data_IF_909217073447
#
_entry.id   IF_909217073447
#
_cell.length_a   1.000
_cell.length_b   1.000
_cell.length_c   1.000
_cell.angle_alpha   90.00
_cell.angle_beta   90.00
_cell.angle_gamma   90.00
#
_symmetry.space_group_name_H-M   'P 1'
#
loop_
_entity.id
_entity.type
_entity.pdbx_description
1 polymer ?
#
# COMPACT_ATOMS: atom_id res chain seq x y z
N UNK A 1 -6.09 -35.35 11.11
CA UNK A 1 -5.51 -34.16 10.89
C UNK A 1 -6.11 -32.84 10.11
N UNK A 2 -7.19 -32.65 11.32
CA UNK A 2 -8.15 -31.86 10.74
C UNK A 2 -7.44 -30.28 10.16
N UNK A 3 -7.45 -29.55 9.27
CA UNK A 3 -6.84 -28.32 9.08
C UNK A 3 -8.01 -27.41 9.44
N UNK A 4 -7.87 -26.71 10.88
CA UNK A 4 -8.43 -25.61 11.03
C UNK A 4 -9.15 -24.48 9.83
N UNK A 5 -10.07 -24.67 9.95
CA UNK A 5 -11.15 -24.17 8.88
C UNK A 5 -10.80 -22.57 9.72
N UNK A 6 -9.84 -21.97 8.72
CA UNK A 6 -9.36 -20.55 9.16
C UNK A 6 -11.01 -19.65 9.31
N UNK A 7 -11.32 -18.95 10.51
CA UNK A 7 -12.91 -18.16 10.61
C UNK A 7 -12.87 -17.37 9.05
N UNK A 8 -14.06 -16.78 9.13
CA UNK A 8 -14.16 -15.49 8.02
C UNK A 8 -13.51 -14.99 8.18
N UNK A 9 -12.50 -14.80 7.14
CA UNK A 9 -11.57 -13.67 7.32
C UNK A 9 -12.39 -12.69 6.72
N UNK A 10 -12.80 -11.37 8.24
CA UNK A 10 -12.63 -9.82 7.83
C UNK A 10 -11.68 -9.50 6.48
N UNK A 11 -12.91 -9.64 5.53
CA UNK A 11 -12.16 -9.20 4.51
C UNK A 11 -11.82 -7.10 3.94
N UNK A 12 -11.20 -6.86 5.26
CA UNK A 12 -11.17 -5.45 5.29
C UNK A 12 -9.71 -5.57 5.64
N UNK A 13 -8.76 -5.74 4.98
CA UNK A 13 -6.90 -5.47 5.36
C UNK A 13 -7.06 -3.96 4.78
N UNK A 14 -6.49 -3.05 6.22
CA UNK A 14 -6.45 -1.86 5.71
C UNK A 14 -4.50 -1.52 5.90
N UNK A 15 -4.07 -0.89 4.75
CA UNK A 15 -2.35 -0.22 4.78
C UNK A 15 -2.48 0.81 5.25
N UNK A 16 -1.36 1.36 6.08
CA UNK A 16 -0.92 2.43 6.79
C UNK A 16 -0.15 2.93 5.03
N UNK A 17 -0.12 3.75 4.42
CA UNK A 17 0.58 4.32 3.22
C UNK A 17 1.49 5.50 3.91
N UNK A 18 2.73 5.62 4.16
CA UNK A 18 3.22 6.89 3.92
C UNK A 18 3.76 7.44 2.63
N UNK A 19 2.99 8.81 2.65
CA UNK A 19 3.42 8.99 0.91
C UNK A 19 4.41 10.88 1.72
N UNK A 20 5.40 11.08 1.48
CA UNK A 20 6.08 11.92 2.32
C UNK A 20 5.59 12.22 4.19
N UNK A 21 5.05 13.55 3.80
CA UNK A 21 4.30 14.12 5.24
C UNK A 21 3.38 13.55 5.35
N UNK A 22 2.43 12.91 4.21
CA UNK A 22 1.13 12.18 5.05
C UNK A 22 0.44 10.68 4.96
N UNK A 23 -0.10 10.55 5.75
CA UNK A 23 -0.61 8.72 6.21
C UNK A 23 -1.78 8.30 5.78
N UNK A 24 -1.97 7.17 4.37
CA UNK A 24 -3.32 7.49 4.12
C UNK A 24 -3.27 6.03 4.36
N UNK A 25 -4.42 5.65 4.64
CA UNK A 25 -5.31 4.57 5.07
C UNK A 25 -5.87 3.98 3.70
N UNK A 26 -5.21 2.64 3.84
CA UNK A 26 -5.79 2.21 2.26
C UNK A 26 -6.29 0.77 2.25
N UNK A 27 -7.51 0.35 2.35
CA UNK A 27 -8.56 -0.51 2.15
C UNK A 27 -8.18 -1.66 1.08
N UNK A 28 -7.56 -2.42 1.40
CA UNK A 28 -7.00 -3.77 0.59
C UNK A 28 -8.12 -4.99 -0.03
N UNK A 29 -9.12 -4.85 0.82
CA UNK A 29 -10.36 -5.77 0.83
C UNK A 29 -9.37 -7.00 1.76
N UNK A 30 -9.43 -8.42 0.57
CA UNK A 30 -8.58 -9.12 0.45
C UNK A 30 -7.16 -9.26 0.50
N UNK A 31 -6.70 -7.86 0.17
CA UNK A 31 -5.19 -7.80 0.00
C UNK A 31 -4.42 -9.10 -1.15
N UNK A 32 -5.80 -9.18 -1.77
CA UNK A 32 -4.97 -9.88 -3.73
C UNK A 32 -4.32 -8.92 -4.59
N UNK A 33 -4.41 -7.77 -4.36
CA UNK A 33 -3.66 -6.55 -5.13
C UNK A 33 -2.22 -6.73 -5.32
N UNK A 34 -1.13 -5.71 -6.08
CA UNK A 34 -0.18 -5.58 -5.98
C UNK A 34 0.52 -4.89 -5.35
N UNK A 35 1.33 -5.05 -4.87
CA UNK A 35 2.29 -3.48 -3.84
C UNK A 35 2.39 -2.53 -5.10
N UNK A 36 2.63 -2.39 -6.70
CA UNK A 36 2.65 -1.54 -7.34
C UNK A 36 1.43 -0.97 -7.41
N UNK A 37 -0.01 -1.50 -7.23
CA UNK A 37 -1.50 -0.84 -6.91
C UNK A 37 -1.17 -0.06 -5.78
N UNK A 38 -0.86 -0.39 -4.87
CA UNK A 38 -0.71 0.03 -3.20
C UNK A 38 0.12 1.30 -3.22
N UNK A 39 1.64 1.38 -4.11
CA UNK A 39 1.92 2.60 -4.24
C UNK A 39 1.39 3.84 -4.84
N UNK A 40 0.51 3.49 -6.06
CA UNK A 40 -0.11 4.46 -6.73
C UNK A 40 -1.44 4.45 -6.64
N UNK A 41 -1.94 4.49 -5.43
CA UNK A 41 -3.08 4.44 -5.02
C UNK A 41 -2.64 5.36 -3.50
N UNK A 42 -1.54 5.35 -3.13
CA UNK A 42 -0.84 6.36 -2.24
C UNK A 42 -0.34 7.71 -2.90
N UNK A 43 0.31 7.57 -4.00
CA UNK A 43 0.54 8.58 -4.77
C UNK A 43 -0.67 9.51 -5.24
N UNK A 44 -1.91 8.80 -5.94
CA UNK A 44 -3.25 9.72 -5.75
C UNK A 44 -3.86 10.04 -4.80
N UNK A 45 -4.27 9.51 -4.05
CA UNK A 45 -4.71 9.90 -2.47
C UNK A 45 -3.56 11.37 -1.76
N UNK A 46 -2.65 11.38 -2.23
CA UNK A 46 -2.45 12.62 -1.57
C UNK A 46 -2.50 13.37 -1.13
N UNK A 47 -3.10 13.78 -2.87
CA UNK A 47 -3.88 15.26 -3.01
C UNK A 47 -5.52 14.39 -2.93
N UNK A 48 -6.07 14.65 -1.07
CA UNK A 48 -7.37 14.58 -0.92
C UNK A 48 -8.47 14.66 -1.66
N UNK A 49 -8.33 15.90 -2.02
CA UNK A 49 -9.43 16.67 -2.48
C UNK A 49 -9.85 16.05 -4.04
N UNK A 50 -8.37 16.27 -4.86
CA UNK A 50 -8.90 15.58 -6.34
C UNK A 50 -8.37 14.26 -6.92
N UNK A 51 -7.88 13.62 -5.82
CA UNK A 51 -7.36 12.40 -6.24
C UNK A 51 -5.82 12.23 -6.77
N UNK A 52 -5.30 13.88 -7.25
CA UNK A 52 -4.50 13.50 -8.76
C UNK A 52 -3.22 13.73 -8.14
N UNK A 53 -2.64 13.56 -7.25
CA UNK A 53 -1.54 13.60 -6.18
C UNK A 53 -0.13 13.18 -7.35
N UNK A 54 -0.38 12.33 -8.27
CA UNK A 54 0.13 12.12 -9.35
C UNK A 54 0.73 13.14 -10.18
N UNK A 55 0.36 14.53 -10.35
CA UNK A 55 0.28 15.55 -11.00
C UNK A 55 1.68 16.69 -10.15
N UNK A 56 1.73 16.13 -8.81
CA UNK A 56 2.57 16.97 -7.57
C UNK A 56 4.05 15.63 -7.46
N UNK A 57 3.45 14.46 -7.50
CA UNK A 57 4.77 13.80 -6.78
C UNK A 57 5.20 12.51 -7.85
N UNK A 58 4.41 12.12 -9.58
CA UNK A 58 5.17 11.71 -10.37
C UNK A 58 4.48 10.09 -9.74
N UNK A 59 5.17 8.96 -9.83
CA UNK A 59 5.26 7.31 -9.52
C UNK A 59 5.67 7.08 -8.85
N UNK A 60 5.09 6.00 -8.07
CA UNK A 60 5.87 5.16 -6.91
C UNK A 60 7.08 4.81 -7.44
N UNK A 61 7.96 5.23 -6.87
CA UNK A 61 9.77 5.02 -7.39
C UNK A 61 10.20 3.86 -6.54
N UNK A 62 10.22 3.92 -5.22
CA UNK A 62 10.20 2.76 -3.92
C UNK A 62 8.86 2.60 -3.24
N UNK A 63 8.72 1.08 -2.92
CA UNK A 63 7.99 0.92 -1.48
C UNK A 63 8.81 -0.17 -0.19
N UNK A 64 8.61 0.77 0.97
CA UNK A 64 9.38 -0.01 1.77
C UNK A 64 9.03 -0.07 3.20
N UNK A 65 9.10 -0.81 3.39
CA UNK A 65 8.60 -1.89 5.44
C UNK A 65 8.76 -0.37 6.02
N UNK A 66 8.64 -0.89 7.48
CA UNK A 66 9.09 0.36 8.49
C UNK A 66 10.71 0.27 8.74
N UNK A 67 11.39 -1.17 8.05
CA UNK A 67 12.80 -1.17 8.65
C UNK A 67 13.32 -0.85 7.25
N UNK A 68 12.68 -0.24 6.73
CA UNK A 68 13.26 0.36 5.02
C UNK A 68 13.68 -0.79 3.93
N UNK A 69 13.43 -2.27 4.57
CA UNK A 69 13.25 -3.87 3.64
C UNK A 69 12.46 -3.10 2.28
N UNK A 70 13.30 -2.33 1.21
CA UNK A 70 12.08 -3.06 -0.40
C UNK A 70 11.32 -3.93 -0.49
N UNK A 71 10.03 -3.32 -1.19
CA UNK A 71 9.29 -4.90 -1.45
C UNK A 71 9.23 -4.57 -3.13
N UNK A 72 9.02 -5.48 -4.06
CA UNK A 72 8.90 -5.99 -5.75
C UNK A 72 7.38 -5.47 -5.50
N UNK A 73 7.57 -4.55 -7.23
CA UNK A 73 6.09 -4.22 -7.73
C UNK A 73 5.15 -5.07 -7.63
N UNK A 74 5.65 -6.44 -8.23
CA UNK A 74 5.05 -7.80 -7.95
C UNK A 74 4.38 -8.14 -6.82
N UNK A 75 4.54 -7.97 -6.03
CA UNK A 75 4.40 -8.97 -4.65
C UNK A 75 3.36 -8.38 -4.30
N UNK A 76 2.50 -9.32 -3.69
CA UNK A 76 0.77 -9.57 -3.25
C UNK A 76 0.68 -9.02 -2.03
N UNK A 77 -0.05 -8.32 -2.32
CA UNK A 77 -0.02 -7.16 -0.89
C UNK A 77 -0.55 -8.03 0.89
N UNK A 78 -1.39 -9.42 0.82
CA UNK A 78 -1.66 -10.25 1.49
C UNK A 78 -0.81 -11.20 1.82
N UNK A 79 0.27 -11.30 0.90
CA UNK A 79 1.36 -12.38 1.10
C UNK A 79 2.78 -12.01 1.77
N UNK A 80 2.70 -10.28 2.03
CA UNK A 80 3.90 -9.79 2.29
C UNK A 80 3.62 -8.60 3.56
N UNK A 81 2.15 -8.28 3.81
CA UNK A 81 2.06 -7.52 4.18
C UNK A 81 0.39 -8.01 5.59
N UNK A 82 0.48 -7.83 6.84
CA UNK A 82 -0.54 -7.86 7.39
C UNK A 82 -1.39 -6.82 7.49
N UNK A 83 -2.69 -6.76 8.42
CA UNK A 83 -3.49 -6.05 8.63
C UNK A 83 -2.98 -4.49 9.70
N UNK A 84 -3.43 -3.18 9.06
CA UNK A 84 -2.54 -2.07 9.72
C UNK A 84 -1.20 -1.63 10.02
N UNK A 85 -0.23 -2.98 8.76
CA UNK A 85 1.08 -2.73 8.46
C UNK A 85 2.13 -1.09 7.89
N UNK A 86 2.36 -0.64 7.99
CA UNK A 86 2.88 0.50 7.74
C UNK A 86 3.96 0.23 6.16
N UNK A 87 3.88 0.90 5.49
CA UNK A 87 4.76 0.88 4.48
C UNK A 87 5.00 2.20 3.68
N UNK A 88 5.82 3.17 3.22
CA UNK A 88 6.81 3.83 3.00
C UNK A 88 6.76 4.02 1.34
N UNK A 89 6.10 5.26 0.59
CA UNK A 89 6.34 5.48 -0.70
C UNK A 89 7.48 6.44 -0.68
N UNK A 90 8.27 6.24 -1.86
CA UNK A 90 9.21 7.01 -2.99
C UNK A 90 8.47 7.60 -3.85
N UNK A 91 8.18 8.90 -3.72
CA UNK A 91 7.72 9.40 -5.46
C UNK A 91 9.25 9.50 -6.36
N UNK A 92 8.79 9.82 -7.56
CA UNK A 92 9.75 10.01 -8.40
C UNK A 92 9.91 11.69 -8.56
N UNK A 93 8.82 12.22 -7.85
CA UNK A 93 9.14 13.73 -7.69
C UNK A 93 9.06 14.28 -9.68
N UNK A 94 9.03 13.74 -10.89
CA UNK A 94 8.87 14.05 -11.99
C UNK A 94 7.75 13.59 -12.77
N UNK A 95 6.62 14.48 -12.56
CA UNK A 95 5.51 14.13 -13.60
C UNK A 95 5.81 13.51 -14.99
#
# INVERSE_FOLDING_TARGET
>A
MDKAKAGPREDNMKIMVHVLDKTIVVSCGTGSQRMQWLGHVGIARYDEEHLQGWLQLGKPAKITSSAGVPFQANDVICEVLQDKDHVYVEPTRQP
#
